data_IF_083685560042
#
_entry.id   IF_083685560042
#
_cell.length_a   1.000
_cell.length_b   1.000
_cell.length_c   1.000
_cell.angle_alpha   90.00
_cell.angle_beta   90.00
_cell.angle_gamma   90.00
#
_symmetry.space_group_name_H-M   'P 1'
#
loop_
_entity.id
_entity.type
_entity.pdbx_description
1 polymer ?
#
# COMPACT_ATOMS: atom_id res chain seq x y z
N UNK A 1 -17.43 -2.21 9.57
CA UNK A 1 -15.97 -3.13 9.61
C UNK A 1 -15.45 -1.79 8.99
N UNK A 2 -14.38 -1.77 9.85
CA UNK A 2 -12.83 -0.65 9.94
C UNK A 2 -11.56 -1.29 9.35
N UNK A 3 -10.50 -0.86 8.40
CA UNK A 3 -9.33 -0.87 7.98
C UNK A 3 -8.30 -2.12 9.11
N UNK A 4 -8.15 -2.54 8.57
CA UNK A 4 -6.58 -3.05 9.43
C UNK A 4 -5.94 -2.08 10.02
N UNK A 5 -5.61 -2.12 11.42
CA UNK A 5 -3.94 -1.02 11.66
C UNK A 5 -3.14 -1.17 11.96
N UNK A 6 -2.97 -2.30 11.28
CA UNK A 6 -1.47 -2.57 11.54
C UNK A 6 -0.50 -2.65 10.18
N UNK A 7 0.37 -3.15 9.84
CA UNK A 7 1.31 -3.32 8.81
C UNK A 7 2.24 -4.26 8.26
N UNK A 8 1.53 -4.86 7.17
CA UNK A 8 2.06 -6.18 6.72
C UNK A 8 3.57 -6.07 5.50
N UNK A 9 3.22 -5.02 5.04
CA UNK A 9 3.70 -4.30 3.91
C UNK A 9 4.70 -3.00 4.77
N UNK A 10 5.71 -2.58 4.35
CA UNK A 10 6.10 -1.11 4.98
C UNK A 10 7.11 -0.99 3.71
N UNK A 11 7.63 -1.55 2.45
CA UNK A 11 8.77 -1.12 0.96
C UNK A 11 7.91 -0.94 0.27
N UNK A 12 7.76 0.87 0.11
CA UNK A 12 7.58 1.52 -1.07
C UNK A 12 8.76 1.84 -1.96
N UNK A 13 8.90 0.53 -3.05
CA UNK A 13 9.70 0.80 -4.08
C UNK A 13 9.95 1.47 -5.07
N UNK A 14 10.98 2.29 -5.77
CA UNK A 14 11.06 2.92 -6.58
C UNK A 14 10.45 3.39 -7.28
N UNK A 15 9.78 1.94 -8.36
CA UNK A 15 8.67 1.72 -9.13
C UNK A 15 7.26 2.07 -8.74
N UNK A 16 7.23 1.95 -7.40
CA UNK A 16 5.83 1.94 -6.98
C UNK A 16 5.98 3.81 -6.53
N UNK A 17 7.18 4.39 -6.49
CA UNK A 17 6.92 5.86 -5.96
C UNK A 17 6.45 6.52 -7.38
N UNK A 18 6.87 5.96 -8.81
CA UNK A 18 6.33 6.52 -9.88
C UNK A 18 5.22 6.33 -10.11
N UNK A 19 4.10 5.40 -10.18
CA UNK A 19 2.75 5.19 -9.76
C UNK A 19 2.37 6.08 -8.78
N UNK A 20 3.08 6.63 -7.96
CA UNK A 20 2.31 7.15 -6.64
C UNK A 20 2.23 8.97 -7.45
N UNK A 21 3.61 9.22 -8.04
CA UNK A 21 3.58 10.60 -8.38
C UNK A 21 2.41 10.45 -9.42
N UNK A 22 2.17 9.71 -10.45
CA UNK A 22 1.09 9.56 -11.76
C UNK A 22 -0.30 9.47 -10.77
N UNK A 23 -0.60 9.16 -9.44
CA UNK A 23 -1.66 9.17 -9.05
C UNK A 23 -1.88 10.36 -7.97
N UNK A 24 -1.03 11.26 -8.10
CA UNK A 24 -0.59 12.43 -7.00
C UNK A 24 -0.50 12.29 -5.95
N UNK A 25 -0.25 11.56 -5.29
CA UNK A 25 0.04 10.98 -4.00
C UNK A 25 1.51 11.01 -3.41
N UNK A 26 2.57 10.53 -4.19
CA UNK A 26 3.66 10.74 -3.42
C UNK A 26 4.28 12.14 -2.49
N UNK A 27 3.72 12.48 -2.85
CA UNK A 27 4.33 13.95 -2.04
C UNK A 27 3.51 13.91 -0.35
N UNK A 28 2.10 13.00 0.11
CA UNK A 28 1.87 13.04 1.25
C UNK A 28 2.73 11.71 1.56
N UNK A 29 2.90 10.72 0.68
CA UNK A 29 3.66 8.92 0.96
C UNK A 29 5.33 9.65 1.55
N UNK A 30 5.44 10.30 0.86
CA UNK A 30 7.23 10.95 1.19
C UNK A 30 7.06 11.71 2.83
N UNK A 31 6.28 12.62 2.82
CA UNK A 31 6.11 12.89 4.15
C UNK A 31 5.26 12.24 5.53
N UNK A 32 4.69 11.49 4.54
CA UNK A 32 4.23 10.83 6.19
C UNK A 32 4.92 9.23 6.09
N UNK A 33 6.28 8.95 5.34
CA UNK A 33 7.11 8.11 5.75
C UNK A 33 8.65 8.83 5.67
N UNK A 34 9.90 7.81 5.71
CA UNK A 34 10.88 7.94 5.78
C UNK A 34 11.92 7.25 4.76
N UNK A 35 13.26 7.34 4.59
CA UNK A 35 14.49 6.28 4.00
C UNK A 35 14.36 5.11 4.99
N UNK A 36 14.95 4.17 4.06
CA UNK A 36 14.81 2.65 4.80
C UNK A 36 15.90 2.81 5.87
N UNK A 37 15.63 2.54 7.31
CA UNK A 37 16.95 2.77 8.45
C UNK A 37 18.38 2.02 8.10
N UNK A 38 19.33 1.98 8.27
CA UNK A 38 20.30 0.43 7.87
C UNK A 38 19.89 -0.81 8.70
N UNK A 39 20.35 -1.52 7.12
CA UNK A 39 20.13 -2.79 7.77
C UNK A 39 21.19 -3.09 8.74
N UNK A 40 21.04 -3.84 9.87
CA UNK A 40 22.28 -4.52 11.54
C UNK A 40 22.18 -5.61 10.81
N UNK A 41 23.57 -6.42 10.42
CA UNK A 41 23.53 -8.05 9.95
C UNK A 41 24.27 -8.23 11.35
N UNK A 42 23.55 -9.60 12.05
CA UNK A 42 24.85 -10.24 12.97
C UNK A 42 25.60 -11.09 12.83
N UNK A 43 26.30 -11.50 12.99
CA UNK A 43 27.72 -12.68 13.01
C UNK A 43 27.44 -13.75 14.12
N UNK A 44 28.03 -14.96 14.29
CA UNK A 44 28.03 -15.80 15.10
C UNK A 44 28.43 -15.58 16.64
N UNK A 45 29.90 -14.67 15.95
CA UNK A 45 30.31 -14.52 17.28
C UNK A 45 30.08 -13.13 17.77
N UNK A 46 28.87 -12.68 18.00
CA UNK A 46 28.30 -11.37 18.61
C UNK A 46 28.42 -9.99 17.78
N UNK A 47 29.55 -10.12 17.19
CA UNK A 47 29.88 -9.05 15.93
C UNK A 47 28.77 -8.58 15.38
N UNK A 48 28.33 -7.66 14.51
CA UNK A 48 27.44 -6.98 13.78
C UNK A 48 28.05 -5.98 12.74
N UNK A 49 27.42 -5.78 11.76
CA UNK A 49 27.67 -4.59 10.94
C UNK A 49 26.39 -4.01 10.46
N UNK A 50 26.35 -2.76 10.22
CA UNK A 50 25.66 -1.63 9.79
C UNK A 50 25.52 -1.34 8.33
N UNK A 51 24.89 -1.86 6.99
CA UNK A 51 24.87 -1.49 5.95
C UNK A 51 23.43 -0.42 5.66
N UNK A 52 23.20 0.15 4.39
CA UNK A 52 22.37 0.91 3.77
C UNK A 52 21.52 -0.31 2.68
N UNK A 53 20.14 -0.03 2.71
CA UNK A 53 19.41 -0.82 1.83
C UNK A 53 19.44 -0.89 0.53
N UNK A 54 20.01 0.38 0.52
CA UNK A 54 19.62 0.61 -1.10
C UNK A 54 21.06 1.58 -1.46
N UNK A 55 21.92 1.22 -2.74
CA UNK A 55 22.75 2.05 -2.96
C UNK A 55 22.37 3.32 -3.66
N UNK A 56 23.35 4.22 -2.77
CA UNK A 56 22.97 6.22 -3.22
C UNK A 56 23.26 6.22 -4.52
N UNK A 57 22.66 5.75 -5.73
CA UNK A 57 22.53 6.46 -7.22
C UNK A 57 22.09 7.38 -7.54
N UNK A 58 22.67 8.64 -8.00
CA UNK A 58 22.00 9.93 -8.65
C UNK A 58 21.03 9.54 -9.27
N UNK A 59 20.02 10.11 -8.89
CA UNK A 59 18.10 10.27 -10.42
C UNK A 59 19.02 10.52 -11.89
N UNK A 60 18.35 10.02 -12.77
CA UNK A 60 18.02 9.84 -14.23
C UNK A 60 16.38 9.92 -14.89
N UNK A 61 17.02 10.33 -15.36
CA UNK A 61 15.23 10.67 -16.43
C UNK A 61 14.52 9.14 -16.64
N UNK A 62 15.38 8.23 -16.78
CA UNK A 62 14.62 6.91 -16.75
C UNK A 62 14.73 6.45 -15.26
N UNK A 63 15.13 6.38 -14.48
CA UNK A 63 14.87 6.07 -12.98
C UNK A 63 14.57 7.40 -11.83
N UNK A 64 13.64 8.21 -11.82
CA UNK A 64 13.70 9.43 -11.10
C UNK A 64 13.92 9.13 -9.65
N UNK A 65 13.69 7.72 -9.32
CA UNK A 65 13.53 7.68 -7.48
C UNK A 65 14.40 6.30 -7.27
N UNK A 66 15.51 6.05 -6.75
CA UNK A 66 16.48 5.39 -6.17
C UNK A 66 16.32 4.83 -5.06
N UNK A 67 16.13 5.83 -3.91
CA UNK A 67 15.70 5.09 -2.65
C UNK A 67 14.15 4.78 -2.46
N UNK A 68 14.15 3.54 -1.71
CA UNK A 68 12.87 2.97 -1.71
C UNK A 68 12.96 3.59 0.30
N UNK A 69 11.43 4.05 0.10
CA UNK A 69 10.90 4.31 1.21
C UNK A 69 10.13 3.64 2.12
N UNK A 70 10.69 3.53 3.49
CA UNK A 70 9.74 2.89 4.62
C UNK A 70 8.50 3.83 5.03
N UNK A 71 7.19 3.17 4.91
CA UNK A 71 5.72 3.90 4.89
C UNK A 71 4.53 2.38 5.66
N UNK A 72 4.13 2.41 6.35
CA UNK A 72 3.33 1.49 7.25
C UNK A 72 2.03 1.24 6.16
N UNK A 73 2.05 0.05 5.74
CA UNK A 73 1.04 -0.28 4.84
C UNK A 73 -0.64 0.63 5.58
N UNK A 74 -1.18 0.28 6.60
CA UNK A 74 -2.17 1.27 7.09
C UNK A 74 -2.41 2.62 6.77
N UNK A 75 -1.53 3.42 6.87
CA UNK A 75 -0.90 4.84 6.07
C UNK A 75 -1.18 5.36 5.22
N UNK A 76 -0.19 3.81 3.99
CA UNK A 76 -0.13 4.41 2.74
C UNK A 76 -1.65 3.86 2.63
N UNK A 77 -2.30 3.06 2.55
CA UNK A 77 -3.83 2.84 2.26
C UNK A 77 -4.73 3.90 2.97
N UNK A 78 -4.48 4.57 3.97
CA UNK A 78 -5.23 5.91 4.16
C UNK A 78 -4.73 7.08 3.24
N UNK A 79 -3.89 7.05 3.07
CA UNK A 79 -3.32 8.06 1.47
C UNK A 79 -4.36 7.52 0.12
N UNK A 80 -4.09 6.54 0.22
CA UNK A 80 -5.31 6.17 -0.66
C UNK A 80 -6.26 6.15 -1.12
N UNK A 81 -7.20 6.06 -0.29
CA UNK A 81 -8.51 6.25 0.36
C UNK A 81 -8.62 7.78 0.40
N UNK A 82 -7.95 8.57 0.79
CA UNK A 82 -8.33 9.76 0.81
C UNK A 82 -8.47 11.15 -0.34
N UNK A 83 -7.11 9.79 -1.11
CA UNK A 83 -7.26 10.41 -2.62
C UNK A 83 -8.52 9.97 -3.60
N UNK A 84 -8.89 8.94 -3.20
CA UNK A 84 -10.45 7.88 -4.00
C UNK A 84 -11.22 9.50 -3.82
N UNK A 85 -11.34 9.56 -1.93
CA UNK A 85 -12.29 10.36 -1.73
C UNK A 85 -12.29 11.83 -2.82
N UNK A 86 -11.19 12.37 -2.94
CA UNK A 86 -10.86 13.52 -3.49
C UNK A 86 -11.24 13.56 -5.03
N UNK A 87 -11.36 12.28 -5.72
CA UNK A 87 -11.97 11.91 -6.74
C UNK A 87 -13.28 11.71 -6.90
N UNK A 88 -14.39 11.52 -5.75
CA UNK A 88 -15.86 11.57 -5.56
C UNK A 88 -15.81 10.40 -5.30
N UNK A 89 -15.24 9.38 -5.55
CA UNK A 89 -15.16 7.86 -4.95
C UNK A 89 -15.27 7.49 -3.35
N UNK A 90 -15.98 6.49 -3.13
CA UNK A 90 -16.35 6.16 -1.82
C UNK A 90 -15.99 4.79 -1.48
N UNK A 91 -14.64 4.18 -0.71
CA UNK A 91 -14.66 2.88 0.01
C UNK A 91 -15.74 2.16 0.85
N UNK A 92 -16.68 1.00 0.22
CA UNK A 92 -17.21 0.34 0.69
C UNK A 92 -16.40 -0.95 1.66
N UNK A 93 -16.54 -1.02 2.90
CA UNK A 93 -15.82 -2.15 4.01
C UNK A 93 -17.16 -3.27 4.30
N UNK A 94 -16.28 -4.46 4.56
CA UNK A 94 -17.70 -5.18 4.88
C UNK A 94 -18.28 -5.91 3.87
N UNK A 95 -17.97 -5.79 2.74
CA UNK A 95 -18.03 -6.29 1.36
C UNK A 95 -17.29 -7.29 1.02
N UNK A 96 -18.23 -8.64 0.65
CA UNK A 96 -17.42 -10.02 0.07
C UNK A 96 -17.64 -10.45 -1.10
N UNK A 97 -17.09 -10.62 -2.31
CA UNK A 97 -17.33 -11.12 -3.00
C UNK A 97 -17.73 -12.16 -3.35
N UNK A 98 -19.29 -12.80 -3.61
CA UNK A 98 -19.46 -14.16 -3.39
C UNK A 98 -19.53 -14.51 -4.53
N UNK A 99 -19.90 -14.28 -5.57
CA UNK A 99 -20.31 -15.19 -6.82
C UNK A 99 -19.85 -13.64 -8.02
N UNK A 100 -19.72 -14.36 -8.94
CA UNK A 100 -19.27 -13.35 -10.23
C UNK A 100 -19.28 -14.02 -11.53
N UNK A 101 -20.05 -13.18 -12.14
CA UNK A 101 -20.32 -14.12 -13.56
C UNK A 101 -20.37 -13.06 -14.93
N UNK A 102 -19.33 -13.19 -16.01
CA UNK A 102 -18.96 -12.24 -17.16
C UNK A 102 -19.55 -13.00 -18.02
N UNK A 103 -20.55 -12.01 -18.49
CA UNK A 103 -20.77 -12.32 -20.23
C UNK A 103 -19.99 -11.33 -21.28
N UNK A 104 -20.54 -11.83 -22.55
CA UNK A 104 -19.58 -11.81 -23.73
C UNK A 104 -19.80 -10.24 -24.24
N UNK A 105 -20.91 -9.52 -23.56
CA UNK A 105 -20.90 -8.00 -23.56
C UNK A 105 -19.68 -6.96 -22.71
N UNK A 106 -19.54 -6.22 -23.19
CA UNK A 106 -18.20 -5.69 -23.05
C UNK A 106 -18.55 -4.54 -21.67
N UNK A 107 -19.44 -5.22 -20.31
CA UNK A 107 -18.87 -4.56 -18.86
C UNK A 107 -19.97 -5.70 -18.01
N UNK A 108 -18.88 -6.15 -17.07
CA UNK A 108 -19.22 -6.62 -16.43
C UNK A 108 -20.10 -6.36 -14.81
N UNK A 109 -21.76 -6.36 -15.16
CA UNK A 109 -22.57 -5.74 -14.22
C UNK A 109 -22.59 -6.41 -12.88
N UNK A 110 -22.16 -6.24 -11.96
CA UNK A 110 -22.25 -6.16 -10.61
C UNK A 110 -23.66 -6.61 -9.80
N UNK A 111 -24.15 -7.18 -9.72
CA UNK A 111 -25.41 -7.32 -8.82
C UNK A 111 -25.46 -7.66 -6.95
N UNK A 112 -25.50 -6.49 -6.61
CA UNK A 112 -25.22 -6.62 -5.33
C UNK A 112 -26.17 -7.21 -4.85
N UNK A 113 -26.47 -8.70 -3.98
CA UNK A 113 -27.05 -9.27 -2.79
C UNK A 113 -27.57 -8.22 -1.66
N UNK A 114 -28.98 -8.30 -1.71
CA UNK A 114 -29.33 -7.49 -0.10
C UNK A 114 -28.46 -7.78 0.70
N UNK A 115 -28.32 -6.54 1.85
CA UNK A 115 -27.58 -6.38 3.05
C UNK A 115 -28.19 -6.98 4.02
N UNK A 116 -27.98 -8.74 4.37
CA UNK A 116 -28.04 -9.22 5.19
C UNK A 116 -26.73 -9.13 6.23
N UNK A 117 -26.44 -8.05 7.38
CA UNK A 117 -25.55 -7.68 8.41
C UNK A 117 -25.91 -9.03 9.20
N UNK A 118 -25.07 -9.78 8.86
CA UNK A 118 -24.85 -11.13 9.62
C UNK A 118 -23.57 -10.54 10.33
N UNK A 119 -23.45 -10.10 12.12
CA UNK A 119 -23.25 -10.06 12.62
C UNK A 119 -22.46 -11.46 13.08
N UNK A 120 -21.29 -11.40 12.96
CA UNK A 120 -20.34 -12.70 13.95
C UNK A 120 -19.03 -12.47 14.16
N UNK A 121 -19.05 -12.59 15.69
CA UNK A 121 -17.71 -12.60 16.12
C UNK A 121 -16.82 -13.88 16.00
N UNK A 122 -15.68 -13.69 15.52
CA UNK A 122 -14.40 -14.52 16.13
C UNK A 122 -13.31 -13.78 15.70
N UNK A 123 -12.37 -13.42 16.36
CA UNK A 123 -11.66 -14.06 17.05
C UNK A 123 -10.59 -15.34 16.23
N UNK A 124 -9.75 -14.77 15.68
CA UNK A 124 -7.99 -15.09 15.81
C UNK A 124 -7.33 -13.94 15.86
#
# INVERSE_FOLDING_TARGET
>A
MTPFTGSRGKGIQPRTQEIFEDLGILNKVVAAGGLYPRLRTYRHDGSYVDSDIAHHTKPTHAEPYHLPLMVPQNVTETIMREQLKAWGHRVEFGCELRHFAQTHARSPRMLPDRLEKRSSSRII
#
